data_IF_370195274324
#
_entry.id   IF_370195274324
#
_cell.length_a   1.000
_cell.length_b   1.000
_cell.length_c   1.000
_cell.angle_alpha   90.00
_cell.angle_beta   90.00
_cell.angle_gamma   90.00
#
_symmetry.space_group_name_H-M   'P 1'
#
loop_
_entity.id
_entity.type
_entity.pdbx_description
1 polymer ?
#
# COMPACT_ATOMS: atom_id res chain seq x y z
N UNK A 1 22.40 -8.28 5.42
CA UNK A 1 21.83 -7.12 4.51
C UNK A 1 21.32 -6.04 5.27
N UNK A 2 21.16 -4.86 4.08
CA UNK A 2 20.90 -3.94 4.27
C UNK A 2 19.31 -4.15 4.56
N UNK A 3 18.42 -3.51 5.59
CA UNK A 3 17.07 -4.08 5.85
C UNK A 3 16.01 -3.08 4.65
N UNK A 4 15.28 -4.36 4.99
CA UNK A 4 14.43 -3.38 3.65
C UNK A 4 12.77 -3.74 4.10
N UNK A 5 11.80 -2.72 4.43
CA UNK A 5 10.58 -3.05 5.00
C UNK A 5 9.80 -2.91 3.44
N UNK A 6 8.76 -4.02 3.66
CA UNK A 6 7.72 -4.05 2.50
C UNK A 6 6.45 -4.18 2.82
N UNK A 7 5.34 -2.97 2.52
CA UNK A 7 4.25 -2.80 2.98
C UNK A 7 3.39 -2.75 1.82
N UNK A 8 1.56 -3.43 2.04
CA UNK A 8 1.22 -3.88 1.39
C UNK A 8 0.11 -2.53 1.06
N UNK A 9 -0.79 -2.76 0.04
CA UNK A 9 -2.03 -1.64 -0.07
C UNK A 9 -2.71 -1.93 1.02
N UNK A 10 -3.57 -0.22 1.53
CA UNK A 10 -4.53 -0.06 2.21
C UNK A 10 -5.81 -1.32 1.73
N UNK A 11 -6.16 -1.99 2.30
CA UNK A 11 -7.78 -3.01 2.13
C UNK A 11 -7.86 -3.85 3.08
N UNK A 12 -8.63 -4.05 3.48
CA UNK A 12 -9.19 -5.29 3.99
C UNK A 12 -9.01 -6.18 3.18
N UNK A 13 -8.84 -7.07 2.23
CA UNK A 13 -8.41 -8.07 1.23
C UNK A 13 -7.07 -8.43 1.37
N UNK A 14 -5.93 -6.80 1.75
CA UNK A 14 -4.42 -6.75 1.13
C UNK A 14 -3.92 -7.63 3.24
N UNK A 15 -2.57 -8.38 2.76
CA UNK A 15 -1.73 -8.25 3.10
C UNK A 15 -0.41 -8.54 2.87
N UNK A 16 0.96 -8.89 4.25
CA UNK A 16 1.53 -8.86 3.47
C UNK A 16 2.19 -10.01 1.78
N UNK A 17 1.36 -10.83 1.72
CA UNK A 17 0.73 -11.59 0.61
C UNK A 17 1.00 -11.12 -0.84
N UNK A 18 1.04 -9.83 -0.68
CA UNK A 18 1.48 -9.43 -2.02
C UNK A 18 3.07 -9.01 -2.32
N UNK A 19 3.44 -9.66 -1.34
CA UNK A 19 5.36 -9.09 -1.54
C UNK A 19 5.64 -10.76 -1.66
N UNK A 20 5.06 -11.88 -1.48
CA UNK A 20 5.45 -13.03 -1.13
C UNK A 20 6.61 -13.50 -2.58
N UNK A 21 6.15 -13.49 -3.70
CA UNK A 21 7.20 -13.92 -4.92
C UNK A 21 8.29 -12.90 -4.85
N UNK A 22 8.40 -11.26 -4.21
CA UNK A 22 9.18 -10.14 -4.31
C UNK A 22 9.97 -10.33 -3.46
N UNK A 23 9.64 -10.54 -2.22
CA UNK A 23 10.77 -10.63 -1.19
C UNK A 23 11.61 -11.71 -1.46
N UNK A 24 10.98 -12.55 -1.73
CA UNK A 24 12.17 -14.14 -2.41
C UNK A 24 13.49 -13.87 -2.95
N UNK A 25 12.87 -12.58 -4.04
CA UNK A 25 14.40 -12.25 -4.71
C UNK A 25 14.90 -11.03 -3.75
N UNK A 26 14.79 -10.49 -2.92
CA UNK A 26 15.53 -9.31 -1.73
C UNK A 26 16.12 -10.60 -0.74
N UNK A 27 15.69 -11.45 -0.50
CA UNK A 27 16.36 -11.90 1.31
C UNK A 27 17.42 -12.70 0.78
N UNK A 28 18.12 -12.27 -0.14
CA UNK A 28 18.91 -12.87 -0.97
C UNK A 28 20.57 -12.24 -1.01
N UNK A 29 20.07 -10.85 -0.79
CA UNK A 29 20.95 -9.47 -0.59
C UNK A 29 20.61 -8.60 0.46
N UNK A 30 19.24 -9.08 1.00
CA UNK A 30 19.11 -7.77 2.21
C UNK A 30 17.91 -9.05 3.54
N UNK A 31 18.00 -8.22 4.55
CA UNK A 31 17.12 -8.31 5.70
C UNK A 31 15.58 -7.73 5.44
N UNK A 32 14.85 -8.65 5.19
CA UNK A 32 13.46 -8.31 4.52
C UNK A 32 12.40 -8.42 5.59
N UNK A 33 11.85 -7.46 5.76
CA UNK A 33 10.62 -7.22 6.89
C UNK A 33 9.56 -7.25 6.34
N UNK A 34 8.07 -7.66 6.53
CA UNK A 34 6.86 -7.67 5.91
C UNK A 34 5.77 -7.54 7.01
N UNK A 35 4.93 -6.60 6.87
CA UNK A 35 3.86 -6.28 8.03
C UNK A 35 2.94 -6.62 7.58
N UNK A 36 1.36 -6.92 8.49
CA UNK A 36 0.04 -7.31 7.73
C UNK A 36 -0.17 -5.39 9.12
N UNK A 37 -0.92 -4.32 8.23
CA UNK A 37 -0.94 -3.40 8.74
C UNK A 37 -2.29 -4.05 9.52
N UNK A 38 -2.39 -3.18 10.72
CA UNK A 38 -3.89 -3.43 11.34
C UNK A 38 -4.82 -3.30 11.04
N UNK A 39 -5.62 -4.38 11.26
CA UNK A 39 -7.07 -4.42 10.09
C UNK A 39 -6.76 -5.43 8.87
N UNK A 40 -5.91 -5.54 8.41
CA UNK A 40 -5.24 -6.54 7.05
C UNK A 40 -4.62 -7.93 7.56
N UNK A 41 -4.51 -8.85 6.89
CA UNK A 41 -3.97 -10.08 6.84
C UNK A 41 -4.01 -10.50 8.07
N UNK A 42 -3.26 -11.10 8.76
CA UNK A 42 -3.16 -11.47 10.30
C UNK A 42 -2.80 -10.89 11.07
N UNK A 43 -2.73 -10.00 11.09
CA UNK A 43 -2.84 -9.00 12.20
C UNK A 43 -4.41 -8.57 12.48
N UNK A 44 -4.18 -8.34 14.19
CA UNK A 44 -5.38 -8.18 14.82
C UNK A 44 -6.42 -7.36 13.71
N UNK A 45 -8.03 -7.01 14.18
CA UNK A 45 -8.88 -6.36 13.47
C UNK A 45 -9.98 -5.91 14.56
N UNK A 46 -9.52 -5.07 15.25
CA UNK A 46 -10.36 -4.68 16.60
C UNK A 46 -11.24 -3.34 16.08
N UNK A 47 -12.34 -3.60 16.56
CA UNK A 47 -13.13 -2.39 16.76
C UNK A 47 -12.79 -1.20 16.95
N UNK A 48 -12.10 -0.33 16.09
CA UNK A 48 -12.01 1.31 16.36
C UNK A 48 -12.27 1.88 14.76
N UNK A 49 -11.86 3.33 14.96
CA UNK A 49 -12.14 4.20 13.71
C UNK A 49 -10.47 4.49 13.54
N UNK A 50 -10.21 3.57 12.27
CA UNK A 50 -8.40 3.47 11.57
C UNK A 50 -8.44 4.53 10.99
N UNK A 51 -7.30 5.16 11.20
CA UNK A 51 -6.82 6.65 11.07
C UNK A 51 -5.33 7.01 10.26
N UNK A 52 -5.41 7.78 9.67
CA UNK A 52 -3.75 7.72 8.71
C UNK A 52 -2.56 7.98 9.97
N UNK A 53 -2.78 8.36 11.01
CA UNK A 53 -2.06 8.39 11.98
C UNK A 53 -1.53 7.15 12.86
N UNK A 54 -2.72 6.11 13.03
CA UNK A 54 -2.35 5.28 13.88
C UNK A 54 -1.73 4.57 12.73
N UNK A 55 -1.29 4.08 11.65
CA UNK A 55 -0.72 3.71 10.54
C UNK A 55 1.07 4.28 10.70
N UNK A 56 0.83 5.46 10.64
CA UNK A 56 2.04 6.52 10.94
C UNK A 56 2.87 6.03 12.09
N UNK A 57 2.20 5.62 13.23
CA UNK A 57 2.73 5.50 14.56
C UNK A 57 3.00 3.73 14.42
N UNK A 58 2.41 3.43 14.04
CA UNK A 58 2.32 1.93 13.82
C UNK A 58 3.98 1.50 13.17
N UNK A 59 4.13 2.27 11.89
CA UNK A 59 5.32 2.24 11.07
C UNK A 59 6.38 2.15 11.94
N UNK A 60 6.21 3.89 12.60
CA UNK A 60 7.45 4.46 12.90
C UNK A 60 8.22 3.94 14.51
N UNK A 61 6.73 2.86 15.41
CA UNK A 61 7.18 2.09 16.10
C UNK A 61 8.17 0.59 15.54
N UNK A 62 7.50 0.28 14.72
CA UNK A 62 7.92 -0.98 13.67
C UNK A 62 9.76 -0.82 13.44
N UNK A 63 9.96 0.51 13.12
CA UNK A 63 11.02 0.88 12.71
C UNK A 63 12.30 1.00 13.63
N UNK A 64 11.86 1.79 14.65
CA UNK A 64 12.48 1.72 15.94
C UNK A 64 12.66 0.91 16.42
N UNK A 65 11.59 -0.19 17.24
CA UNK A 65 11.85 -0.94 18.04
C UNK A 65 12.12 -2.18 17.55
N UNK A 66 11.86 -2.66 15.96
CA UNK A 66 12.11 -4.06 15.44
C UNK A 66 13.23 -4.08 14.61
N UNK A 67 12.99 -3.09 13.32
CA UNK A 67 14.55 -2.65 12.95
C UNK A 67 15.28 -2.41 13.14
N UNK A 68 15.43 -1.12 14.21
CA UNK A 68 16.45 -0.33 14.51
C UNK A 68 17.42 0.00 13.83
N UNK A 69 17.55 0.00 12.86
CA UNK A 69 18.06 0.95 11.34
C UNK A 69 17.18 1.23 10.36
N UNK A 70 17.52 1.98 9.54
CA UNK A 70 16.83 3.02 8.75
C UNK A 70 16.61 2.05 7.16
N UNK A 71 15.45 1.72 6.87
CA UNK A 71 15.44 0.82 5.81
C UNK A 71 14.91 1.22 4.69
N UNK A 72 15.44 0.80 3.64
CA UNK A 72 14.27 1.32 2.58
C UNK A 72 13.22 0.21 2.54
N UNK A 73 12.34 1.67 2.06
CA UNK A 73 10.79 0.77 2.26
C UNK A 73 10.51 1.01 0.92
N UNK A 74 9.68 -0.04 0.66
CA UNK A 74 8.80 -0.37 -0.63
C UNK A 74 7.66 -0.70 -0.33
N UNK A 75 6.15 0.51 -0.52
CA UNK A 75 5.28 0.65 -0.39
C UNK A 75 4.13 0.93 -1.35
N UNK A 76 3.35 -0.19 -1.30
CA UNK A 76 2.28 -0.37 -2.54
C UNK A 76 0.88 1.03 -2.35
N UNK A 77 0.32 1.26 -3.29
CA UNK A 77 -1.12 2.16 -3.18
C UNK A 77 -1.26 3.25 -2.51
N UNK A 78 -2.06 3.27 -1.37
CA UNK A 78 -2.24 4.03 -0.66
C UNK A 78 -1.46 4.46 0.61
N UNK A 79 -0.79 2.74 1.08
CA UNK A 79 0.08 3.14 1.98
C UNK A 79 1.44 4.10 2.05
N UNK A 80 1.81 4.25 0.57
CA UNK A 80 2.69 5.48 0.40
C UNK A 80 2.37 6.84 1.45
N UNK A 81 1.31 6.95 1.67
CA UNK A 81 0.61 8.16 2.65
C UNK A 81 1.00 7.94 4.37
N UNK A 82 0.94 6.85 4.68
CA UNK A 82 1.54 6.63 6.05
C UNK A 82 3.09 6.26 6.03
N UNK A 83 3.52 6.20 4.63
CA UNK A 83 5.19 6.19 4.90
C UNK A 83 5.37 7.77 4.73
N UNK A 84 4.98 8.68 3.80
CA UNK A 84 5.28 9.75 3.89
C UNK A 84 5.47 10.53 4.85
N UNK A 85 4.63 10.44 5.46
CA UNK A 85 3.87 11.01 6.52
C UNK A 85 4.88 10.75 7.84
N UNK A 86 5.15 9.35 8.05
CA UNK A 86 5.86 9.01 9.24
C UNK A 86 7.52 9.47 9.06
N UNK A 87 8.24 9.73 7.25
CA UNK A 87 9.39 10.40 7.41
C UNK A 87 9.31 11.59 8.29
N UNK A 88 8.51 12.28 7.33
CA UNK A 88 8.25 13.68 7.26
C UNK A 88 8.29 14.27 9.05
N UNK A 89 7.59 12.93 10.10
CA UNK A 89 7.17 13.51 11.45
C UNK A 89 8.65 12.98 12.45
N UNK A 90 9.72 11.73 11.47
CA UNK A 90 10.92 11.39 12.27
C UNK A 90 11.66 11.32 10.76
N UNK A 91 11.99 12.55 10.56
CA UNK A 91 13.53 12.95 9.82
C UNK A 91 14.68 11.34 9.98
N UNK A 92 14.79 11.04 8.53
CA UNK A 92 15.68 10.34 8.35
C UNK A 92 15.21 8.83 9.18
N UNK A 93 14.15 8.25 9.02
CA UNK A 93 13.43 7.31 9.51
C UNK A 93 13.54 5.81 8.57
N UNK A 94 13.40 6.73 6.76
CA UNK A 94 13.92 5.26 6.37
C UNK A 94 15.30 6.05 5.60
N UNK A 95 16.00 4.96 4.98
CA UNK A 95 17.23 5.50 4.02
C UNK A 95 16.42 5.68 2.34
N UNK A 96 15.50 5.13 1.93
CA UNK A 96 14.88 5.54 0.72
C UNK A 96 13.68 5.02 1.12
N UNK A 97 12.34 5.57 -0.25
CA UNK A 97 11.09 5.51 -0.05
C UNK A 97 11.32 4.92 -1.85
N UNK A 98 9.97 3.96 -2.27
CA UNK A 98 9.67 3.58 -3.19
C UNK A 98 8.03 3.31 -3.09
N UNK A 99 7.42 3.94 -3.63
CA UNK A 99 6.17 4.05 -4.27
C UNK A 99 6.08 3.13 -5.30
N UNK A 100 4.77 1.94 -5.15
CA UNK A 100 4.58 1.27 -5.93
C UNK A 100 2.87 1.32 -6.34
N UNK A 101 2.68 2.15 -7.81
CA UNK A 101 1.16 2.72 -8.09
C UNK A 101 0.40 3.34 -6.97
N UNK A 102 1.21 4.05 -6.82
CA UNK A 102 0.70 5.26 -5.78
C UNK A 102 -0.55 6.13 -6.38
N UNK A 103 -1.58 6.25 -5.40
CA UNK A 103 -2.78 7.02 -5.86
C UNK A 103 -2.02 8.60 -6.08
N UNK A 104 -2.89 9.55 -6.81
CA UNK A 104 -2.43 10.95 -7.25
C UNK A 104 -1.93 11.63 -5.58
N UNK A 105 -1.23 12.06 -5.46
CA UNK A 105 -1.13 12.94 -3.88
C UNK A 105 -2.07 13.66 -3.73
N UNK A 106 -3.09 14.26 -4.49
CA UNK A 106 -4.11 15.36 -4.32
C UNK A 106 -5.13 14.58 -3.48
N UNK A 107 -5.20 13.22 -4.00
CA UNK A 107 -6.93 12.23 -3.36
C UNK A 107 -5.95 12.46 -1.73
N UNK A 108 -5.33 12.40 -1.57
CA UNK A 108 -5.00 12.29 0.23
C UNK A 108 -5.60 13.45 0.67
N UNK A 109 -6.08 14.41 -0.18
CA UNK A 109 -6.43 15.40 0.43
C UNK A 109 -7.89 15.82 1.02
N UNK A 110 -8.21 14.66 1.49
CA UNK A 110 -9.98 14.45 1.15
C UNK A 110 -10.22 14.76 3.14
N UNK A 111 -11.38 15.13 3.45
CA UNK A 111 -11.43 14.84 4.84
C UNK A 111 -12.98 14.32 4.97
N UNK A 112 -13.43 13.75 6.00
CA UNK A 112 -14.76 13.31 5.89
C UNK A 112 -15.99 14.21 5.96
N UNK A 113 -16.64 13.73 5.07
CA UNK A 113 -18.20 14.68 5.27
C UNK A 113 -19.09 14.10 5.72
N UNK A 114 -20.47 14.36 5.70
CA UNK A 114 -21.88 14.22 6.06
C UNK A 114 -21.90 12.62 5.18
N UNK A 115 -21.57 12.79 3.70
CA UNK A 115 -21.99 11.91 3.02
C UNK A 115 -20.83 10.05 3.31
N UNK A 116 -19.88 10.76 3.78
CA UNK A 116 -18.70 9.57 4.01
C UNK A 116 -19.00 8.85 5.44
N UNK A 117 -19.20 10.38 6.07
CA UNK A 117 -19.38 9.75 7.87
C UNK A 117 -21.10 8.70 7.80
N UNK A 118 -22.10 9.12 7.00
CA UNK A 118 -23.00 7.97 6.95
C UNK A 118 -22.65 6.57 6.46
N UNK A 119 -21.75 6.84 5.32
CA UNK A 119 -21.51 5.19 4.92
C UNK A 119 -20.29 4.11 5.67
N UNK A 120 -19.58 4.98 6.54
CA UNK A 120 -18.68 4.94 7.60
C UNK A 120 -19.94 4.20 8.77
N UNK A 121 -20.70 4.92 9.32
CA UNK A 121 -21.94 4.43 10.26
C UNK A 121 -22.76 2.88 9.52
N UNK A 122 -23.13 3.08 8.06
CA UNK A 122 -23.89 1.78 7.76
C UNK A 122 -22.80 0.44 7.86
N UNK A 123 -21.53 0.86 7.39
CA UNK A 123 -21.20 -0.14 7.46
C UNK A 123 -20.46 -0.87 8.87
N UNK A 124 -20.67 0.10 10.00
CA UNK A 124 -20.22 -0.19 11.36
C UNK A 124 -21.78 -1.13 11.88
N UNK A 125 -22.91 -0.89 11.39
CA UNK A 125 -24.13 -1.56 11.60
C UNK A 125 -23.73 -3.10 11.63
N UNK A 126 -23.93 -3.72 13.12
CA UNK A 126 -23.80 -5.44 13.24
C UNK A 126 -24.37 -6.42 11.59
N UNK A 127 -25.59 -6.29 11.53
CA UNK A 127 -26.24 -6.97 10.73
C UNK A 127 -26.09 -6.78 9.01
N UNK A 128 -25.93 -5.19 8.96
CA UNK A 128 -26.05 -4.13 7.60
C UNK A 128 -24.53 -4.74 6.89
N UNK A 129 -23.46 -4.14 7.94
CA UNK A 129 -22.38 -3.99 7.23
C UNK A 129 -21.84 -5.34 7.51
N UNK A 130 -22.07 -6.02 7.68
CA UNK A 130 -21.71 -7.66 7.96
C UNK A 130 -21.73 -8.05 6.54
N UNK A 131 -23.30 -7.75 6.08
CA UNK A 131 -24.10 -8.74 4.95
C UNK A 131 -22.69 -7.38 4.07
N UNK A 132 -23.03 -6.63 3.87
CA UNK A 132 -22.01 -5.75 2.87
C UNK A 132 -20.80 -6.24 3.18
N UNK A 133 -19.79 -6.25 4.05
CA UNK A 133 -18.48 -6.82 4.22
C UNK A 133 -18.46 -7.84 3.81
N UNK A 134 -19.26 -9.11 3.42
CA UNK A 134 -19.28 -10.40 2.88
C UNK A 134 -19.40 -10.27 1.45
N UNK A 135 -19.95 -9.72 0.95
CA UNK A 135 -20.65 -9.70 -0.33
C UNK A 135 -19.11 -8.72 -1.11
N UNK A 136 -18.80 -7.77 -0.47
CA UNK A 136 -17.26 -7.03 -0.99
C UNK A 136 -16.62 -8.22 -1.12
N UNK A 137 -16.41 -9.14 -0.09
CA UNK A 137 -15.26 -9.54 -0.02
C UNK A 137 -15.38 -11.84 -0.31
N UNK A 138 -16.59 -11.20 -0.71
CA UNK A 138 -16.68 -12.61 -1.79
C UNK A 138 -16.12 -13.40 -2.74
N UNK A 139 -15.58 -14.55 -3.09
CA UNK A 139 -14.58 -15.12 -3.78
C UNK A 139 -14.56 -14.41 -5.15
N UNK A 140 -15.55 -14.89 -5.70
CA UNK A 140 -16.32 -14.02 -7.15
C UNK A 140 -15.96 -12.59 -7.51
N UNK A 141 -16.39 -11.96 -6.20
CA UNK A 141 -15.90 -10.11 -6.18
C UNK A 141 -14.02 -10.08 -6.30
N UNK A 142 -13.42 -11.06 -5.42
CA UNK A 142 -11.84 -10.80 -5.26
C UNK A 142 -11.52 -11.34 -6.64
N UNK A 143 -11.97 -12.60 -7.61
CA UNK A 143 -11.72 -12.75 -8.66
C UNK A 143 -11.76 -11.81 -9.94
N UNK A 144 -12.87 -11.31 -9.88
CA UNK A 144 -13.24 -9.97 -10.36
C UNK A 144 -11.71 -8.89 -10.20
N UNK A 145 -11.81 -8.49 -9.01
CA UNK A 145 -10.67 -7.74 -8.77
C UNK A 145 -9.19 -7.73 -9.93
N UNK A 146 -8.91 -8.89 -8.91
CA UNK A 146 -7.83 -9.87 -10.43
C UNK A 146 -7.87 -9.57 -11.30
N UNK A 147 -8.82 -9.78 -12.17
CA UNK A 147 -9.24 -9.59 -13.61
C UNK A 147 -8.97 -8.26 -14.10
N UNK A 148 -9.83 -7.63 -13.36
CA UNK A 148 -10.28 -5.70 -14.17
C UNK A 148 -9.20 -5.39 -13.48
N UNK A 149 -8.55 -5.25 -12.22
CA UNK A 149 -7.41 -4.33 -11.87
C UNK A 149 -6.18 -4.20 -10.99
N UNK A 150 -6.16 -5.70 -10.61
CA UNK A 150 -4.88 -6.23 -9.78
C UNK A 150 -3.81 -6.35 -11.19
N UNK A 151 -4.22 -7.17 -11.99
CA UNK A 151 -3.80 -7.91 -12.62
C UNK A 151 -3.77 -7.68 -14.39
N UNK A 152 -2.61 -7.82 -15.19
CA UNK A 152 -2.74 -7.35 -16.60
C UNK A 152 -2.82 -8.61 -17.64
N UNK A 153 -2.31 -9.79 -16.54
CA UNK A 153 -2.56 -11.02 -17.39
C UNK A 153 -3.42 -11.97 -16.22
N UNK A 154 -4.68 -12.05 -16.54
CA UNK A 154 -5.60 -12.32 -15.53
C UNK A 154 -5.08 -13.44 -15.28
N UNK A 155 -4.73 -14.41 -16.41
CA UNK A 155 -4.82 -15.85 -16.21
C UNK A 155 -3.72 -16.39 -14.96
N UNK A 156 -2.45 -15.52 -14.54
CA UNK A 156 -1.58 -15.56 -13.69
C UNK A 156 -2.10 -15.67 -12.17
N UNK A 157 -3.31 -15.34 -11.97
CA UNK A 157 -3.85 -14.98 -10.64
C UNK A 157 -4.27 -16.73 -10.21
N UNK A 158 -3.19 -17.26 -9.80
CA UNK A 158 -3.75 -18.47 -9.32
C UNK A 158 -5.26 -18.55 -8.19
N UNK A 159 -5.92 -20.24 -8.14
CA UNK A 159 -6.71 -20.27 -7.20
C UNK A 159 -5.68 -19.65 -5.32
N UNK A 160 -4.45 -20.08 -5.48
CA UNK A 160 -3.63 -20.14 -4.25
C UNK A 160 -3.67 -18.54 -3.77
N UNK A 161 -3.10 -17.76 -4.82
CA UNK A 161 -3.51 -16.09 -4.85
C UNK A 161 -4.71 -15.79 -4.45
N UNK A 162 -6.32 -16.23 -4.57
CA UNK A 162 -7.16 -15.67 -4.46
C UNK A 162 -7.63 -16.45 -3.48
N UNK A 163 -7.66 -17.71 -3.02
CA UNK A 163 -7.56 -18.21 -1.85
C UNK A 163 -6.75 -17.36 -0.42
N UNK A 164 -5.18 -16.85 -0.72
CA UNK A 164 -4.71 -15.84 0.37
C UNK A 164 -5.71 -14.61 0.70
N UNK A 165 -6.12 -14.10 -0.46
CA UNK A 165 -7.24 -12.77 -0.28
C UNK A 165 -8.58 -13.21 0.52
N UNK A 166 -8.81 -14.03 -0.16
CA UNK A 166 -10.03 -14.84 0.89
C UNK A 166 -9.79 -14.77 2.40
N UNK A 167 -8.74 -15.55 2.55
CA UNK A 167 -8.46 -15.88 4.06
C UNK A 167 -8.13 -14.38 4.66
N UNK A 168 -7.10 -13.98 3.61
CA UNK A 168 -6.48 -12.41 4.72
C UNK A 168 -7.95 -11.44 4.94
N UNK A 169 -8.84 -11.57 4.35
CA UNK A 169 -10.53 -10.65 4.52
C UNK A 169 -11.39 -11.71 5.64
N UNK A 170 -11.06 -12.40 5.53
CA UNK A 170 -12.14 -13.19 6.66
C UNK A 170 -11.51 -14.03 8.21
N UNK A 171 -10.13 -13.83 7.96
CA UNK A 171 -9.47 -13.78 9.42
C UNK A 171 -10.06 -12.98 10.41
N UNK A 172 -10.30 -13.93 11.76
CA UNK A 172 -11.09 -12.76 12.68
C UNK A 172 -12.88 -12.62 12.23
N UNK A 173 -13.30 -13.10 11.30
CA UNK A 173 -14.90 -13.47 11.11
C UNK A 173 -14.68 -11.77 9.63
N UNK A 174 -15.94 -10.98 10.15
CA UNK A 174 -16.30 -9.85 9.10
C UNK A 174 -15.53 -9.03 10.00
N UNK A 175 -14.60 -8.91 10.77
CA UNK A 175 -14.12 -8.06 11.49
C UNK A 175 -12.99 -6.54 10.71
N UNK A 176 -13.02 -6.62 9.50
CA UNK A 176 -11.90 -6.06 8.08
C UNK A 176 -13.20 -5.28 7.81
N UNK A 177 -14.55 -5.28 8.58
CA UNK A 177 -15.62 -4.31 7.72
C UNK A 177 -15.18 -2.71 8.86
N UNK A 178 -14.64 -2.51 9.52
CA UNK A 178 -13.78 -1.52 10.74
C UNK A 178 -13.40 -0.70 9.92
N UNK A 179 -11.77 -1.67 9.56
CA UNK A 179 -11.42 -0.81 8.21
C UNK A 179 -11.78 -0.24 7.37
N UNK A 180 -12.68 -1.62 6.79
CA UNK A 180 -13.56 -1.11 5.21
C UNK A 180 -14.20 0.47 5.29
N UNK A 181 -14.92 0.07 6.67
CA UNK A 181 -15.63 1.55 7.27
C UNK A 181 -15.15 2.91 7.66
N UNK A 182 -13.79 2.58 8.18
CA UNK A 182 -12.81 3.99 7.90
C UNK A 182 -12.55 4.48 6.90
N UNK A 183 -11.75 3.38 5.77
CA UNK A 183 -11.17 3.72 4.09
C UNK A 183 -12.53 4.74 3.77
N UNK A 184 -13.97 4.18 3.96
CA UNK A 184 -15.00 4.29 3.09
C UNK A 184 -15.37 5.97 3.52
N UNK A 185 -15.02 6.10 4.96
CA UNK A 185 -15.41 7.37 5.86
C UNK A 185 -14.83 8.29 5.49
N UNK A 186 -13.41 8.16 4.82
CA UNK A 186 -11.90 8.88 4.52
C UNK A 186 -11.63 9.78 5.67
N UNK A 187 -11.39 8.92 7.01
CA UNK A 187 -10.55 8.71 8.12
C UNK A 187 -9.14 7.85 7.78
N UNK A 188 -8.62 7.68 6.27
CA UNK A 188 -7.40 7.41 6.07
C UNK A 188 -6.68 8.61 5.31
N UNK A 189 -7.48 9.15 4.58
CA UNK A 189 -6.99 10.33 3.92
C UNK A 189 -5.95 11.15 4.98
N UNK A 190 -5.03 11.88 4.63
CA UNK A 190 -4.10 13.04 5.15
C UNK A 190 -3.21 13.40 3.78
N UNK A 191 -3.32 14.75 4.12
CA UNK A 191 -2.81 15.48 3.07
C UNK A 191 -0.99 15.15 2.84
N UNK A 192 -0.48 15.01 1.76
CA UNK A 192 1.03 14.48 1.88
C UNK A 192 2.17 15.59 0.87
N UNK A 193 1.25 16.44 0.37
CA UNK A 193 2.06 17.19 0.04
C UNK A 193 3.02 17.86 0.12
N UNK A 194 2.62 18.66 1.48
CA UNK A 194 3.78 19.16 2.18
C UNK A 194 4.67 18.68 3.19
N UNK A 195 4.86 17.22 2.94
CA UNK A 195 5.73 16.33 3.71
C UNK A 195 6.40 15.98 1.86
N UNK A 196 5.86 15.49 1.19
CA UNK A 196 6.67 15.34 -0.39
C UNK A 196 7.72 16.98 -0.19
N UNK A 197 6.70 18.05 -0.23
CA UNK A 197 7.90 19.47 -0.69
C UNK A 197 8.75 19.41 0.22
N UNK A 198 8.97 18.65 1.48
CA UNK A 198 9.95 18.39 2.32
C UNK A 198 11.16 17.38 2.62
N UNK A 199 10.99 16.59 1.77
CA UNK A 199 11.52 15.41 1.39
C UNK A 199 13.23 15.74 1.39
N UNK A 200 13.76 14.95 2.42
CA UNK A 200 15.30 14.97 2.60
C UNK A 200 15.96 13.62 1.99
N UNK A 201 15.13 12.79 1.33
CA UNK A 201 15.41 11.48 1.42
C UNK A 201 15.31 11.19 -0.01
N UNK A 202 15.96 10.11 -0.69
CA UNK A 202 15.58 9.74 -2.27
C UNK A 202 13.78 9.03 -2.23
N UNK A 203 12.89 9.50 -3.28
CA UNK A 203 11.81 9.00 -3.28
C UNK A 203 11.62 8.31 -4.80
N UNK A 204 11.11 7.40 -4.55
CA UNK A 204 10.98 7.08 -6.34
C UNK A 204 9.23 6.61 -6.14
N UNK A 205 9.36 7.36 -7.27
CA UNK A 205 7.54 6.74 -8.10
C UNK A 205 7.86 5.33 -8.87
N UNK A 206 7.44 4.54 -9.22
CA UNK A 206 7.10 3.45 -9.78
C UNK A 206 5.39 3.16 -10.42
N UNK A 207 5.14 3.63 -11.63
CA UNK A 207 3.24 3.80 -12.14
C UNK A 207 3.49 2.81 -12.93
N UNK A 208 2.48 2.05 -12.91
CA UNK A 208 1.94 0.77 -14.33
C UNK A 208 1.70 1.90 -15.15
N UNK A 209 2.00 1.81 -16.70
CA UNK A 209 1.68 2.08 -18.12
C UNK A 209 0.26 2.22 -18.15
N UNK A 210 -0.39 0.54 -17.50
CA UNK A 210 -1.46 0.43 -17.68
C UNK A 210 -2.31 1.41 -17.37
N UNK A 211 -2.41 2.42 -16.09
CA UNK A 211 -3.44 3.00 -15.65
C UNK A 211 -3.51 4.32 -16.46
N UNK A 212 -4.57 4.26 -16.81
CA UNK A 212 -4.68 6.03 -17.61
C UNK A 212 -4.29 6.67 -16.98
N UNK A 213 -4.41 6.76 -15.68
CA UNK A 213 -3.87 7.95 -14.87
C UNK A 213 -2.42 8.26 -14.65
N UNK A 214 -1.90 7.55 -15.15
CA UNK A 214 0.13 7.13 -14.83
C UNK A 214 0.50 8.27 -15.29
N UNK A 215 0.66 9.03 -16.52
CA UNK A 215 0.80 10.39 -16.53
C UNK A 215 1.13 11.24 -15.64
N UNK A 216 -0.48 11.30 -15.28
CA UNK A 216 -0.97 12.44 -14.16
C UNK A 216 -0.31 12.06 -12.74
N UNK A 217 -0.02 11.09 -12.16
CA UNK A 217 0.22 10.85 -11.52
C UNK A 217 1.52 10.67 -11.54
N UNK A 218 2.23 10.46 -12.31
CA UNK A 218 3.79 10.58 -12.39
C UNK A 218 4.27 11.97 -12.00
N UNK A 219 3.58 12.98 -13.01
CA UNK A 219 3.15 14.72 -13.01
C UNK A 219 3.49 14.91 -11.60
N UNK A 220 2.43 14.52 -11.10
CA UNK A 220 2.44 15.29 -10.08
C UNK A 220 3.08 14.87 -8.58
N UNK A 221 3.69 13.66 -8.63
CA UNK A 221 4.56 13.74 -7.67
C UNK A 221 5.66 14.48 -7.69
N UNK A 222 6.35 14.10 -9.15
CA UNK A 222 7.92 14.85 -9.71
C UNK A 222 7.63 16.44 -9.20
N UNK A 223 6.48 17.25 -9.63
CA UNK A 223 5.93 18.24 -9.19
C UNK A 223 6.58 18.72 -7.96
N UNK A 224 6.52 17.84 -6.61
CA UNK A 224 6.64 17.87 -5.69
C UNK A 224 8.22 18.23 -4.76
N UNK A 225 8.77 17.54 -5.71
CA UNK A 225 10.56 17.81 -5.24
C UNK A 225 11.27 17.07 -5.88
N UNK A 226 12.43 17.93 -6.15
CA UNK A 226 13.82 17.33 -6.79
C UNK A 226 14.46 15.93 -6.16
N UNK A 227 14.06 15.53 -5.29
CA UNK A 227 14.14 14.31 -4.39
C UNK A 227 13.52 13.02 -5.04
N UNK A 228 12.27 13.52 -5.59
CA UNK A 228 11.40 12.70 -6.90
C UNK A 228 11.49 12.08 -7.65
N UNK A 229 12.16 10.68 -8.06
CA UNK A 229 12.39 10.97 -9.55
C UNK A 229 11.31 9.73 -9.72
N UNK A 230 10.80 9.50 -10.99
CA UNK A 230 10.15 8.33 -11.40
C UNK A 230 10.13 7.34 -12.49
N UNK A 231 9.76 6.01 -12.38
CA UNK A 231 9.89 5.19 -13.83
C UNK A 231 8.47 4.38 -13.93
N UNK A 232 8.40 3.87 -15.15
CA UNK A 232 6.98 3.39 -15.64
C UNK A 232 7.28 1.93 -15.69
N UNK A 233 6.95 1.03 -15.31
CA UNK A 233 6.73 -0.40 -15.02
C UNK A 233 5.60 -0.51 -16.65
N UNK A 234 5.89 -1.94 -17.63
CA UNK A 234 5.14 -1.50 -18.54
C UNK A 234 4.39 -3.32 -18.66
N UNK A 235 3.10 -3.49 -19.19
CA UNK A 235 2.45 -4.65 -19.31
C UNK A 235 2.15 -5.73 -17.78
N UNK A 236 1.82 -5.08 -16.48
CA UNK A 236 1.46 -4.92 -15.47
C UNK A 236 0.29 -3.94 -14.93
N UNK A 237 -0.53 -4.58 -14.03
CA UNK A 237 -1.52 -3.79 -13.49
C UNK A 237 -0.96 -3.45 -12.09
N UNK A 238 -2.06 -3.25 -11.28
CA UNK A 238 -1.66 -2.57 -9.34
C UNK A 238 -0.71 -3.39 -9.00
N UNK A 239 -0.25 -4.47 -8.73
CA UNK A 239 0.19 -5.32 -7.88
C UNK A 239 1.48 -6.04 -9.12
N UNK A 240 2.29 -5.55 -9.59
CA UNK A 240 3.24 -5.70 -10.42
C UNK A 240 4.70 -7.06 -9.13
N UNK A 241 4.29 -6.46 -8.19
CA UNK A 241 5.65 -7.57 -6.87
C UNK A 241 4.51 -8.68 -6.86
N UNK A 242 3.29 -8.86 -7.19
CA UNK A 242 3.10 -10.12 -7.50
C UNK A 242 2.70 -10.91 -8.56
N UNK A 243 2.67 -9.82 -9.80
CA UNK A 243 1.95 -10.29 -11.00
C UNK A 243 3.61 -10.75 -12.46
N UNK A 244 4.80 -9.63 -11.81
CA UNK A 244 5.42 -9.49 -12.84
C UNK A 244 6.88 -9.20 -11.37
N UNK A 245 7.20 -10.02 -10.57
CA UNK A 245 8.22 -9.56 -9.79
C UNK A 245 9.47 -8.92 -10.20
N UNK A 246 10.04 -9.99 -11.10
CA UNK A 246 11.46 -9.85 -12.21
C UNK A 246 11.31 -8.34 -12.72
N UNK A 247 10.47 -8.18 -13.55
CA UNK A 247 10.30 -6.43 -14.04
C UNK A 247 10.47 -5.45 -12.89
N UNK A 248 9.62 -5.68 -11.96
CA UNK A 248 9.81 -4.80 -10.72
C UNK A 248 11.19 -5.09 -10.52
N UNK A 249 11.84 -5.46 -9.98
CA UNK A 249 13.22 -5.55 -9.81
C UNK A 249 14.01 -5.23 -10.33
N UNK A 250 13.82 -5.24 -11.88
CA UNK A 250 15.11 -4.52 -12.84
C UNK A 250 14.60 -3.44 -12.61
N UNK A 251 13.37 -2.72 -12.49
CA UNK A 251 13.00 -1.22 -12.59
C UNK A 251 13.43 -0.27 -12.14
N UNK A 252 13.68 -1.29 -10.40
CA UNK A 252 14.03 -0.83 -9.42
C UNK A 252 15.49 -0.72 -9.12
N UNK A 253 16.00 -1.64 -9.70
CA UNK A 253 17.90 -1.71 -9.82
C UNK A 253 17.90 -0.45 -10.71
N UNK A 254 17.44 -0.28 -11.97
CA UNK A 254 17.42 0.91 -12.75
C UNK A 254 17.45 2.15 -12.33
N UNK A 255 16.69 2.41 -11.22
CA UNK A 255 16.84 3.68 -10.26
C UNK A 255 17.73 3.73 -9.68
N UNK A 256 18.26 2.95 -9.07
CA UNK A 256 19.36 3.23 -7.88
C UNK A 256 20.49 3.48 -9.06
N UNK A 257 20.99 2.72 -10.42
CA UNK A 257 22.16 2.85 -10.33
C UNK A 257 22.08 4.24 -11.30
N UNK A 258 20.87 5.07 -11.59
CA UNK A 258 21.19 6.31 -11.55
C UNK A 258 21.53 7.28 -10.56
N UNK A 259 21.22 6.83 -9.35
CA UNK A 259 21.84 7.59 -8.20
C UNK A 259 23.40 7.75 -8.48
N UNK A 260 23.98 6.43 -8.98
CA UNK A 260 25.25 6.65 -8.81
C UNK A 260 26.44 7.55 -9.53
N UNK A 261 25.66 7.91 -10.80
CA UNK A 261 26.18 8.82 -11.75
C UNK A 261 25.82 10.38 -11.43
#
# INVERSE_FOLDING_TARGET
GTPVLLIHDLSPLSSSYEWCRYAKKLEKQHTVYTIDLLGCGRSEKPYLTYTNYLYVQLITDFVKEVIKDAPTVIATGSSISFVTLAENMNNHLFHKIIAINPPMPEKFNRTPSNSSTLKKALLEVPILGTFIYNVKTHEKNIQKLFYTEYFNKPQLASSKMLDAYYEASHMNGSHGKYLMASIEGQYMDNCILHALKKLSIPFYVVESRSNPDSVQIVTSYAKQSSMIETAYISNVKHLPQLEAPDKLAEVIRMLFEREEK
#
